data_IF_624111302878
#
_entry.id   IF_624111302878
#
_cell.length_a   1.000
_cell.length_b   1.000
_cell.length_c   1.000
_cell.angle_alpha   90.00
_cell.angle_beta   90.00
_cell.angle_gamma   90.00
#
_symmetry.space_group_name_H-M   'P 1'
#
loop_
_entity.id
_entity.type
_entity.pdbx_description
1 polymer ?
#
# COMPACT_ATOMS: atom_id res chain seq x y z
N UNK A 1 -24.28 2.97 -16.90
CA UNK A 1 -23.33 4.38 -17.06
C UNK A 1 -23.82 5.14 -15.32
N UNK A 2 -24.37 4.40 -14.69
CA UNK A 2 -24.09 4.66 -13.27
C UNK A 2 -23.18 4.22 -12.78
N UNK A 3 -22.81 3.55 -12.81
CA UNK A 3 -21.51 2.67 -11.86
C UNK A 3 -20.36 3.18 -11.78
N UNK A 4 -20.16 4.09 -12.58
CA UNK A 4 -18.85 4.86 -13.03
C UNK A 4 -18.70 5.95 -12.25
N UNK A 5 -19.98 6.91 -12.44
CA UNK A 5 -20.38 7.88 -12.03
C UNK A 5 -20.55 8.06 -10.42
N UNK A 6 -21.23 6.49 -9.91
CA UNK A 6 -20.92 6.47 -8.23
C UNK A 6 -19.26 6.20 -7.52
N UNK A 7 -18.72 5.38 -8.77
CA UNK A 7 -17.42 4.89 -8.14
C UNK A 7 -16.61 6.52 -8.76
N UNK A 8 -16.73 7.32 -9.38
CA UNK A 8 -16.05 8.72 -9.25
C UNK A 8 -16.11 9.46 -8.06
N UNK A 9 -17.51 9.61 -7.47
CA UNK A 9 -18.00 10.38 -6.68
C UNK A 9 -17.75 9.67 -5.15
N UNK A 10 -17.34 8.27 -5.28
CA UNK A 10 -16.95 7.52 -3.97
C UNK A 10 -15.48 8.54 -4.02
N UNK A 11 -14.87 8.18 -5.17
CA UNK A 11 -13.49 8.04 -4.70
C UNK A 11 -13.36 9.60 -4.32
N UNK A 12 -13.86 10.30 -4.76
CA UNK A 12 -13.87 12.02 -4.45
C UNK A 12 -14.31 12.15 -3.29
N UNK A 13 -14.84 11.45 -2.20
CA UNK A 13 -15.59 11.38 -0.97
C UNK A 13 -13.96 10.87 -0.16
N UNK A 14 -13.60 9.73 -0.48
CA UNK A 14 -12.93 8.77 0.06
C UNK A 14 -11.27 9.95 0.14
N UNK A 15 -10.79 10.70 -1.23
CA UNK A 15 -9.87 11.72 -1.18
C UNK A 15 -10.06 12.83 0.14
N UNK A 16 -11.38 13.48 -0.13
CA UNK A 16 -11.72 14.63 0.33
C UNK A 16 -11.72 14.30 2.06
N UNK A 17 -12.03 12.93 2.37
CA UNK A 17 -11.81 12.60 4.17
C UNK A 17 -10.41 12.51 4.35
N UNK A 18 -9.58 11.84 3.57
CA UNK A 18 -8.70 11.65 4.06
C UNK A 18 -7.70 13.19 4.07
N UNK A 19 -7.87 14.35 2.97
CA UNK A 19 -7.06 15.50 2.93
C UNK A 19 -7.73 16.15 4.42
N UNK A 20 -8.78 15.95 5.15
CA UNK A 20 -9.20 16.52 6.40
C UNK A 20 -8.61 16.07 6.90
N UNK A 21 -8.15 14.58 7.33
CA UNK A 21 -8.12 13.67 8.16
C UNK A 21 -6.28 13.60 7.95
N UNK A 22 -5.23 14.88 7.91
CA UNK A 22 -4.19 14.66 7.98
C UNK A 22 -3.07 14.10 8.33
N UNK A 23 -3.71 13.10 9.62
CA UNK A 23 -2.52 12.59 10.72
C UNK A 23 -2.67 11.18 10.06
N UNK A 24 -3.21 10.52 9.01
CA UNK A 24 -3.21 9.19 8.72
C UNK A 24 -2.09 9.30 7.76
N UNK A 25 -2.12 10.04 6.24
CA UNK A 25 -1.15 9.80 5.80
C UNK A 25 -0.08 10.35 6.03
N UNK A 26 0.13 11.29 7.03
CA UNK A 26 1.43 12.14 7.51
C UNK A 26 2.00 11.11 8.19
N UNK A 27 1.49 10.57 9.03
CA UNK A 27 2.00 8.92 9.76
C UNK A 27 2.55 8.15 9.11
N UNK A 28 1.86 7.54 8.15
CA UNK A 28 2.80 6.38 7.40
C UNK A 28 3.66 7.44 6.54
N UNK A 29 3.83 8.34 6.07
CA UNK A 29 4.62 8.64 5.08
C UNK A 29 5.93 9.13 6.34
N UNK A 30 5.63 9.79 7.63
CA UNK A 30 6.95 9.88 8.99
C UNK A 30 7.29 8.72 8.79
N UNK A 31 6.54 7.59 8.77
CA UNK A 31 6.75 5.94 9.38
C UNK A 31 7.92 5.47 8.04
N UNK A 32 7.58 5.74 6.85
CA UNK A 32 8.01 5.60 5.83
C UNK A 32 9.86 5.96 5.80
N UNK A 33 9.75 7.22 5.61
CA UNK A 33 11.01 8.11 5.63
C UNK A 33 11.39 7.63 7.27
N UNK A 34 11.14 7.54 8.28
CA UNK A 34 11.67 7.08 9.03
C UNK A 34 12.13 5.80 9.60
N UNK A 35 11.33 4.66 8.94
CA UNK A 35 11.95 3.43 8.52
C UNK A 35 13.16 3.18 7.47
N UNK A 36 13.37 3.76 6.58
CA UNK A 36 14.17 4.14 5.81
C UNK A 36 15.11 4.10 6.13
N UNK A 37 15.49 5.83 7.29
CA UNK A 37 16.84 6.28 7.40
C UNK A 37 17.40 5.50 8.45
N UNK A 38 16.42 5.18 9.46
CA UNK A 38 16.84 3.99 10.23
C UNK A 38 17.49 2.73 9.99
N UNK A 39 17.05 2.47 8.88
CA UNK A 39 17.69 0.79 8.10
C UNK A 39 18.94 1.66 7.23
N UNK A 40 18.90 2.82 6.92
CA UNK A 40 20.30 3.09 6.32
C UNK A 40 21.27 3.39 7.31
N UNK A 41 21.05 3.83 8.78
CA UNK A 41 22.09 3.91 9.32
C UNK A 41 21.94 2.97 10.46
N UNK A 42 21.71 1.79 10.05
CA UNK A 42 21.93 0.50 10.84
C UNK A 42 23.17 -0.25 10.10
N UNK A 43 22.98 -0.28 8.73
CA UNK A 43 23.86 -0.99 7.63
C UNK A 43 24.70 -0.24 7.21
N UNK A 44 24.93 1.51 7.13
CA UNK A 44 25.47 2.44 6.78
C UNK A 44 25.91 2.40 4.79
N UNK A 45 26.26 1.05 4.23
CA UNK A 45 25.50 0.58 2.96
C UNK A 45 25.25 -0.74 2.80
N UNK A 46 24.60 -1.35 1.84
CA UNK A 46 23.88 -2.47 1.77
C UNK A 46 24.79 -2.97 0.17
N UNK A 47 26.09 -3.70 0.62
CA UNK A 47 26.30 -4.14 -0.34
C UNK A 47 26.45 -5.59 -1.06
N UNK A 48 25.20 -6.08 -0.56
CA UNK A 48 24.33 -7.11 -1.51
C UNK A 48 23.33 -6.02 -2.46
N UNK A 49 23.16 -6.46 -3.66
CA UNK A 49 21.80 -6.16 -4.21
C UNK A 49 20.24 -6.95 -3.95
N UNK A 50 20.78 -8.09 -3.81
CA UNK A 50 19.76 -8.70 -3.02
C UNK A 50 18.96 -8.17 -1.96
N UNK A 51 20.02 -8.20 -0.93
CA UNK A 51 19.63 -7.11 0.45
C UNK A 51 18.92 -5.89 0.19
N UNK A 52 19.56 -5.13 -1.01
CA UNK A 52 18.58 -3.84 -1.27
C UNK A 52 17.61 -3.92 -1.44
N UNK A 53 16.88 -4.84 -2.50
CA UNK A 53 15.81 -5.59 -3.55
C UNK A 53 14.94 -5.93 -1.91
N UNK A 54 15.30 -6.79 -1.53
CA UNK A 54 14.34 -7.27 -0.11
C UNK A 54 14.15 -6.51 0.85
N UNK A 55 14.96 -5.39 1.31
CA UNK A 55 14.74 -4.32 2.18
C UNK A 55 13.54 -3.29 1.41
N UNK A 56 13.89 -2.96 0.39
CA UNK A 56 12.44 -2.30 0.01
C UNK A 56 11.42 -2.86 0.01
N UNK A 57 10.81 -4.13 -0.24
CA UNK A 57 10.28 -5.01 -0.52
C UNK A 57 9.20 -5.14 1.05
N UNK A 58 9.96 -4.98 2.12
CA UNK A 58 9.94 -5.64 3.31
C UNK A 58 9.39 -4.00 4.16
N UNK A 59 10.16 -3.02 3.81
CA UNK A 59 9.89 -1.58 3.95
C UNK A 59 8.40 -1.37 3.54
N UNK A 60 7.97 -1.51 2.23
CA UNK A 60 6.53 -1.41 1.69
C UNK A 60 5.59 -2.36 2.25
N UNK A 61 5.66 -3.73 2.65
CA UNK A 61 4.97 -4.37 3.21
C UNK A 61 4.22 -3.58 4.61
N UNK A 62 5.15 -3.70 5.41
CA UNK A 62 4.58 -2.86 6.68
C UNK A 62 4.15 -1.39 6.49
N UNK A 63 4.54 -0.73 5.51
CA UNK A 63 4.23 1.08 5.55
C UNK A 63 2.76 0.45 4.58
N UNK A 64 2.57 -0.64 3.95
CA UNK A 64 1.24 -0.60 3.02
C UNK A 64 0.06 -0.97 4.31
N UNK A 65 0.47 -2.02 5.19
CA UNK A 65 -0.13 -2.49 6.85
C UNK A 65 -0.39 -1.48 7.16
N UNK A 66 -0.08 -0.74 7.32
CA UNK A 66 -0.34 0.54 8.17
C UNK A 66 -1.45 2.00 7.66
N UNK A 67 -0.82 1.95 6.20
CA UNK A 67 -1.73 2.46 5.37
C UNK A 67 -3.08 2.04 5.15
N UNK A 68 -2.84 1.37 4.18
CA UNK A 68 -4.42 0.53 3.18
C UNK A 68 -5.35 -0.07 4.29
N UNK A 69 -4.42 -1.07 5.13
CA UNK A 69 -5.20 -1.75 5.89
C UNK A 69 -6.30 -1.15 6.59
N UNK A 70 -6.53 0.09 7.10
CA UNK A 70 -7.71 0.69 7.98
C UNK A 70 -9.23 1.14 7.29
N UNK A 71 -8.60 0.76 5.81
CA UNK A 71 -9.88 1.81 4.65
C UNK A 71 -11.62 1.31 5.11
N UNK A 72 -11.40 0.12 5.37
CA UNK A 72 -13.20 -0.50 5.76
C UNK A 72 -13.02 -0.73 7.08
N UNK A 73 -11.67 -0.63 8.31
CA UNK A 73 -11.98 -0.55 9.63
C UNK A 73 -12.28 0.86 10.13
N UNK A 74 -11.85 1.68 9.74
CA UNK A 74 -11.97 2.95 10.35
C UNK A 74 -13.22 3.26 10.11
N UNK A 75 -14.44 2.59 8.70
CA UNK A 75 -15.72 3.20 9.32
C UNK A 75 -16.43 2.59 10.07
N UNK A 76 -17.32 3.95 10.67
CA UNK A 76 -18.19 2.95 11.44
C UNK A 76 -19.16 2.08 11.14
N UNK A 77 -20.20 1.63 11.78
CA UNK A 77 -20.79 -0.03 10.94
C UNK A 77 -22.20 1.03 10.49
N UNK A 78 -22.74 2.36 11.24
CA UNK A 78 -23.82 3.34 10.30
C UNK A 78 -23.26 3.74 9.02
N UNK A 79 -21.96 4.48 8.50
CA UNK A 79 -21.61 5.09 7.87
C UNK A 79 -21.39 4.12 6.40
N UNK A 80 -21.70 2.91 6.97
CA UNK A 80 -20.82 1.71 5.95
C UNK A 80 -21.93 1.09 6.00
N UNK A 81 -23.65 1.47 6.41
CA UNK A 81 -24.86 1.31 5.99
C UNK A 81 -25.33 1.89 4.95
N UNK A 82 -24.88 3.40 5.43
CA UNK A 82 -25.53 4.81 4.87
C UNK A 82 -24.88 4.75 3.25
N UNK A 83 -23.79 4.05 3.14
CA UNK A 83 -23.38 3.90 1.31
C UNK A 83 -23.73 2.82 0.61
N UNK A 84 -23.92 1.98 1.49
CA UNK A 84 -24.79 0.46 0.77
C UNK A 84 -26.29 0.65 0.51
N UNK A 85 -27.15 2.34 1.41
CA UNK A 85 -27.97 2.65 0.78
C UNK A 85 -28.06 3.78 -0.60
N UNK A 86 -26.97 4.16 -0.65
CA UNK A 86 -26.76 5.13 -1.63
C UNK A 86 -25.91 4.76 -3.11
N UNK A 87 -25.55 3.88 -2.74
CA UNK A 87 -24.53 3.29 -4.09
C UNK A 87 -24.43 1.42 -3.80
N UNK A 88 -24.29 1.48 -5.26
CA UNK A 88 -24.28 -0.23 -5.17
C UNK A 88 -22.77 -0.90 -4.65
N UNK A 89 -22.94 -1.91 -3.93
CA UNK A 89 -21.79 -2.51 -3.48
C UNK A 89 -20.82 -2.46 -3.93
N UNK A 90 -20.59 -2.89 -5.25
CA UNK A 90 -19.62 -3.27 -5.95
C UNK A 90 -19.14 -1.91 -6.39
N UNK A 91 -19.58 -0.50 -6.85
CA UNK A 91 -19.13 1.02 -6.82
C UNK A 91 -18.44 1.30 -5.43
N UNK A 92 -18.76 0.23 -4.52
CA UNK A 92 -18.24 1.13 -2.96
C UNK A 92 -16.84 0.00 -2.81
N UNK A 93 -17.22 -1.06 -3.13
CA UNK A 93 -15.63 -2.21 -3.52
C UNK A 93 -14.80 -1.30 -4.02
N UNK A 94 -15.16 -1.02 -5.78
CA UNK A 94 -13.99 -0.45 -6.65
C UNK A 94 -13.44 0.83 -6.04
N UNK A 95 -14.10 1.48 -5.67
CA UNK A 95 -13.93 2.94 -5.53
C UNK A 95 -12.71 3.24 -4.11
N UNK A 96 -12.84 1.91 -2.95
CA UNK A 96 -11.93 2.38 -2.34
C UNK A 96 -10.52 1.28 -2.38
N UNK A 97 -10.90 0.21 -3.34
CA UNK A 97 -9.83 -0.43 -4.29
C UNK A 97 -8.49 0.48 -5.04
N UNK A 98 -9.50 1.53 -5.37
CA UNK A 98 -8.88 2.17 -6.97
C UNK A 98 -8.30 3.35 -6.09
N UNK A 99 -8.80 4.14 -5.11
CA UNK A 99 -8.24 4.98 -3.91
C UNK A 99 -7.13 4.53 -3.34
N UNK A 100 -7.41 2.76 -2.84
CA UNK A 100 -5.93 3.04 -2.20
C UNK A 100 -4.94 2.19 -3.42
N UNK A 101 -4.92 1.67 -3.94
CA UNK A 101 -4.31 1.88 -4.91
C UNK A 101 -2.91 3.17 -5.36
N UNK A 102 -4.27 4.47 -6.11
CA UNK A 102 -3.77 5.80 -5.82
C UNK A 102 -2.57 6.39 -4.67
N UNK A 103 -3.16 6.16 -3.48
CA UNK A 103 -2.10 6.19 -1.91
C UNK A 103 -1.24 5.45 -2.08
N UNK A 104 -1.19 4.37 -2.58
CA UNK A 104 -0.47 3.41 -2.57
C UNK A 104 1.02 3.88 -3.82
N UNK A 105 0.57 4.31 -5.07
CA UNK A 105 1.39 4.77 -5.68
C UNK A 105 2.28 5.93 -5.34
N UNK A 106 1.51 7.18 -4.47
CA UNK A 106 2.36 7.69 -4.02
C UNK A 106 3.03 7.76 -3.09
N UNK A 107 2.45 6.71 -2.05
CA UNK A 107 3.64 6.54 -0.76
C UNK A 107 4.97 5.55 -1.87
N UNK A 108 4.55 4.66 -2.14
CA UNK A 108 5.98 3.89 -2.99
C UNK A 108 6.49 4.23 -4.00
N UNK A 109 6.04 5.41 -4.34
CA UNK A 109 7.05 6.40 -5.30
C UNK A 109 8.05 7.10 -4.91
N UNK A 110 7.20 8.10 -3.42
CA UNK A 110 7.96 8.63 -2.72
C UNK A 110 9.05 7.74 -1.46
N UNK A 111 8.48 6.64 -1.60
CA UNK A 111 9.54 5.65 -0.67
C UNK A 111 10.87 5.24 -1.55
N UNK A 112 10.09 4.94 -2.84
CA UNK A 112 11.72 4.55 -3.66
C UNK A 112 12.66 5.50 -3.92
N UNK A 113 11.81 7.03 -4.39
CA UNK A 113 13.07 8.35 -4.56
C UNK A 113 13.90 8.08 -3.06
N UNK A 114 13.40 8.42 -2.05
CA UNK A 114 13.67 8.69 -0.31
C UNK A 114 15.33 7.23 -0.50
N UNK A 115 14.63 6.09 -1.06
CA UNK A 115 15.55 4.97 -0.69
C UNK A 115 16.64 4.96 -1.51
N UNK A 116 16.63 5.47 -2.51
CA UNK A 116 17.78 5.75 -3.58
C UNK A 116 18.27 6.77 -3.43
N UNK A 117 18.05 7.79 -2.94
CA UNK A 117 18.85 8.78 -2.40
C UNK A 117 19.88 9.19 -0.86
N UNK A 118 19.00 8.06 -0.18
CA UNK A 118 19.86 7.69 0.83
C UNK A 118 21.07 6.60 0.54
N UNK A 119 20.30 5.71 -0.03
CA UNK A 119 21.27 4.51 -0.36
C UNK A 119 21.91 5.06 -1.79
N UNK A 120 22.78 6.10 -1.60
CA UNK A 120 23.12 6.14 -3.12
C UNK A 120 24.89 4.44 -3.15
N UNK A 121 24.25 4.03 -2.15
CA UNK A 121 25.91 3.04 -2.66
C UNK A 121 25.49 2.07 -4.31
N UNK A 122 23.87 2.11 -4.58
CA UNK A 122 23.13 1.18 -5.57
C UNK A 122 22.31 1.65 -5.93
N UNK A 123 22.01 1.76 -7.32
CA UNK A 123 20.33 2.28 -8.42
C UNK A 123 20.38 1.34 -9.33
N UNK A 124 19.56 0.54 -9.38
CA UNK A 124 19.73 -0.56 -10.53
C UNK A 124 19.60 -0.11 -11.96
N UNK A 125 20.35 -0.70 -12.85
CA UNK A 125 20.38 -0.33 -13.77
C UNK A 125 19.26 -0.52 -14.87
N UNK A 126 18.23 -1.08 -14.59
CA UNK A 126 17.03 -0.57 -15.32
C UNK A 126 15.99 0.07 -14.29
N UNK A 127 15.84 1.40 -13.84
CA UNK A 127 14.61 1.69 -13.21
C UNK A 127 13.93 2.26 -13.78
N UNK A 128 13.62 1.66 -14.98
CA UNK A 128 12.03 1.49 -15.40
C UNK A 128 11.27 0.68 -14.95
N UNK A 129 12.03 -1.12 -15.44
CA UNK A 129 11.57 -2.33 -14.96
C UNK A 129 11.08 -2.03 -13.55
N UNK A 130 11.74 -1.36 -12.78
CA UNK A 130 11.99 -1.61 -11.32
C UNK A 130 11.02 -0.93 -10.83
N UNK A 131 10.63 0.77 -11.74
CA UNK A 131 9.40 1.23 -11.34
C UNK A 131 7.76 0.48 -11.50
N UNK A 132 7.88 -0.28 -12.74
CA UNK A 132 6.79 -1.18 -12.89
C UNK A 132 6.94 -1.86 -12.23
N UNK A 133 7.74 -2.43 -11.75
CA UNK A 133 8.11 -3.73 -10.28
C UNK A 133 7.38 -3.17 -9.14
N UNK A 134 7.48 -1.75 -9.00
CA UNK A 134 6.74 -1.09 -7.80
C UNK A 134 5.16 -0.62 -8.00
N UNK A 135 4.90 -0.45 -9.59
CA UNK A 135 3.42 -0.04 -9.85
C UNK A 135 2.73 -1.43 -9.32
N UNK A 136 3.25 -2.59 -9.66
CA UNK A 136 2.54 -3.68 -9.98
C UNK A 136 2.14 -4.10 -8.38
N UNK A 137 3.23 -3.92 -7.59
CA UNK A 137 3.33 -4.54 -6.41
C UNK A 137 2.20 -3.05 -5.46
N UNK A 138 1.96 -2.09 -6.10
CA UNK A 138 1.48 -0.88 -5.58
C UNK A 138 -0.27 -1.98 -5.55
N UNK A 139 -0.38 -2.12 -6.86
CA UNK A 139 -1.91 -2.14 -7.01
C UNK A 139 -2.25 -3.99 -6.08
N UNK A 140 -0.96 -4.44 -6.28
CA UNK A 140 -1.19 -5.83 -6.06
C UNK A 140 -1.65 -5.70 -4.18
N UNK A 141 -0.47 -5.18 -3.76
CA UNK A 141 -0.92 -4.56 -2.03
C UNK A 141 -2.56 -3.98 -1.45
N UNK A 142 -2.66 -3.01 -2.65
CA UNK A 142 -3.91 -2.59 -2.30
C UNK A 142 -5.00 -3.25 -1.97
N UNK A 143 -5.15 -4.24 -3.80
CA UNK A 143 -6.12 -4.99 -3.93
C UNK A 143 -5.93 -6.09 -2.38
N UNK A 144 -5.09 -6.49 -1.97
CA UNK A 144 -5.47 -7.79 -1.20
C UNK A 144 -5.61 -7.37 -0.01
N UNK A 145 -4.96 -5.65 0.55
CA UNK A 145 -5.68 -5.51 1.84
C UNK A 145 -6.61 -4.84 2.05
N UNK A 146 -7.41 -4.39 0.32
CA UNK A 146 -8.28 -4.29 0.67
C UNK A 146 -9.78 -4.82 1.09
N UNK A 147 -9.29 -6.02 0.22
CA UNK A 147 -10.36 -7.14 0.15
C UNK A 147 -10.52 -7.67 1.78
N UNK A 148 -9.10 -8.17 2.30
CA UNK A 148 -9.00 -8.58 3.92
C UNK A 148 -9.66 -7.79 5.36
N UNK A 149 -9.53 -6.50 4.18
CA UNK A 149 -10.38 -5.09 5.23
C UNK A 149 -11.46 -5.03 5.03
N UNK A 150 -12.24 -5.34 4.18
CA UNK A 150 -13.72 -5.62 4.01
C UNK A 150 -14.24 -6.35 5.00
N UNK A 151 -12.99 -7.88 4.91
CA UNK A 151 -13.99 -8.94 5.29
C UNK A 151 -13.58 -8.93 6.67
N UNK A 152 -12.61 -8.17 6.79
CA UNK A 152 -12.23 -8.21 8.63
C UNK A 152 -12.96 -7.41 9.34
N UNK A 153 -13.80 -6.48 8.87
CA UNK A 153 -14.37 -5.09 8.85
C UNK A 153 -16.26 -5.47 9.11
N UNK A 154 -16.44 -7.15 8.66
CA UNK A 154 -17.28 -7.76 9.07
C UNK A 154 -17.81 -8.74 10.03
N UNK A 155 -16.11 -8.99 11.13
CA UNK A 155 -15.63 -9.97 11.66
C UNK A 155 -15.84 -8.78 13.08
N UNK A 156 -16.47 -10.03 14.30
CA UNK A 156 -16.53 -9.42 15.84
C UNK A 156 -14.80 -8.57 16.13
N UNK A 157 -14.19 -9.23 15.51
CA UNK A 157 -12.42 -8.63 15.97
C UNK A 157 -12.07 -8.60 14.93
N UNK A 158 -12.36 -7.41 14.11
CA UNK A 158 -11.45 -7.18 12.40
C UNK A 158 -10.10 -6.57 12.31
N UNK A 159 -9.67 -5.87 13.70
CA UNK A 159 -8.31 -6.16 14.13
C UNK A 159 -7.66 -6.98 13.96
N UNK A 160 -7.63 -8.13 14.63
CA UNK A 160 -7.36 -9.47 14.63
C UNK A 160 -7.43 -10.11 13.56
N UNK A 161 -8.27 -9.87 12.69
CA UNK A 161 -8.58 -11.28 11.93
C UNK A 161 -7.28 -10.72 10.92
N UNK A 162 -7.63 -9.15 10.31
CA UNK A 162 -6.96 -8.67 9.48
C UNK A 162 -4.93 -9.44 9.46
N UNK A 163 -4.55 -9.08 10.86
CA UNK A 163 -3.42 -9.38 11.32
C UNK A 163 -3.65 -11.08 10.55
N UNK A 164 -4.34 -11.87 11.08
CA UNK A 164 -4.07 -13.14 10.96
C UNK A 164 -4.25 -13.71 9.53
N UNK A 165 -4.70 -12.67 8.83
CA UNK A 165 -5.20 -13.60 7.35
C UNK A 165 -4.19 -12.37 6.55
N UNK A 166 -3.68 -11.32 6.72
CA UNK A 166 -3.07 -10.85 5.57
C UNK A 166 -1.55 -11.17 5.48
N UNK A 167 -0.95 -11.98 6.23
CA UNK A 167 0.05 -12.68 6.41
C UNK A 167 0.58 -13.28 5.15
N UNK A 168 -0.18 -14.39 5.86
CA UNK A 168 -0.26 -15.77 4.67
C UNK A 168 -0.80 -15.20 3.16
N UNK A 169 -1.50 -14.62 3.07
CA UNK A 169 -1.92 -14.06 2.02
C UNK A 169 -1.01 -13.08 1.04
N UNK A 170 -0.22 -12.38 2.01
CA UNK A 170 0.78 -11.15 1.15
C UNK A 170 2.48 -11.62 1.12
N UNK A 171 2.65 -12.54 1.61
CA UNK A 171 4.10 -13.53 1.69
C UNK A 171 4.17 -13.98 0.30
N UNK A 172 3.38 -14.64 -0.27
CA UNK A 172 3.70 -15.66 -1.99
C UNK A 172 3.58 -14.13 -3.01
N UNK A 173 2.77 -13.12 -2.36
CA UNK A 173 3.54 -11.70 -4.22
C UNK A 173 4.09 -11.55 -3.35
N UNK A 174 4.69 -10.70 -2.27
CA UNK A 174 5.74 -10.17 -1.60
C UNK A 174 7.16 -11.07 -2.15
N UNK A 175 7.02 -12.49 -2.12
CA UNK A 175 8.05 -13.39 -2.90
C UNK A 175 8.25 -12.84 -4.63
N UNK A 176 7.07 -13.08 -5.17
CA UNK A 176 6.70 -12.91 -6.17
C UNK A 176 7.68 -11.40 -6.92
N UNK A 177 7.14 -10.37 -6.19
CA UNK A 177 7.70 -9.00 -6.30
C UNK A 177 9.04 -8.62 -6.24
N UNK A 178 9.75 -9.19 -4.81
CA UNK A 178 11.17 -9.61 -4.65
C UNK A 178 11.75 -10.19 -6.34
N UNK A 179 11.62 -11.30 -6.67
CA UNK A 179 11.82 -12.60 -7.77
C UNK A 179 11.73 -11.33 -9.13
N UNK A 180 10.36 -10.81 -8.90
CA UNK A 180 10.82 -9.67 -10.24
C UNK A 180 11.19 -8.28 -10.35
N UNK A 181 11.32 -8.16 -9.44
CA UNK A 181 12.38 -6.81 -9.22
C UNK A 181 13.81 -6.81 -9.27
N UNK A 182 14.35 -8.65 -8.91
CA UNK A 182 15.39 -8.90 -9.13
C UNK A 182 16.13 -8.71 -10.21
N UNK A 183 15.03 -9.03 -11.55
CA UNK A 183 15.40 -8.85 -13.07
C UNK A 183 15.81 -7.55 -13.56
N UNK A 184 15.15 -6.37 -12.85
CA UNK A 184 15.22 -5.36 -12.74
C UNK A 184 17.34 -4.44 -12.02
N UNK A 185 16.99 -5.59 -11.15
CA UNK A 185 18.38 -5.15 -10.54
C UNK A 185 20.15 -6.18 -10.86
N UNK A 186 19.45 -7.29 -11.43
CA UNK A 186 20.62 -7.76 -12.76
C UNK A 186 20.98 -7.01 -13.65
N UNK A 187 19.82 -6.75 -14.20
CA UNK A 187 20.03 -5.98 -15.98
C UNK A 187 19.55 -6.75 -17.11
#
# INVERSE_FOLDING_TARGET
>A
MQLAKEVKYLIHKEVLLEWRSKYTINGVLLYVVSTIFTCYLSFVSLGDKLAWNALFWIIILFASINGVSKSFLQETKGQQLYSYVLASPAAVLISKTVYNIMLMLVLTTIALGFYTLVFDSFTPPDLLLYYVAVVMGSISFSTVFTMVSAIASKAGNGGMLMAILSFPIIIPVLILLIKLAKNAVDG
#
